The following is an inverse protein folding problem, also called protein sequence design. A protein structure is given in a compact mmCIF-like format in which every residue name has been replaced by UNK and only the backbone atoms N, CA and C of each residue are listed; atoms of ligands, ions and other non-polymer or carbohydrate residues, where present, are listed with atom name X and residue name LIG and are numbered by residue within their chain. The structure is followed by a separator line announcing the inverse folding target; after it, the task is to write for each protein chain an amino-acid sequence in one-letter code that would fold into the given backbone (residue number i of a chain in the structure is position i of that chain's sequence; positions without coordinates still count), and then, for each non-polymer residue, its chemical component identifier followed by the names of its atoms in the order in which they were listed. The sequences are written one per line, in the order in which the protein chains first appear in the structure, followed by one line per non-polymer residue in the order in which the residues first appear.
data_IF_463578436575
#
_entry.id   IF_463578436575
#
_cell.length_a   1.000
_cell.length_b   1.000
_cell.length_c   1.000
_cell.angle_alpha   90.00
_cell.angle_beta   90.00
_cell.angle_gamma   90.00
#
_symmetry.space_group_name_H-M   'P 1'
#
loop_
_entity.id
_entity.type
_entity.pdbx_description
1 polymer ?
#
# COMPACT_ATOMS: atom_id res chain seq x y z
N UNK A 1 75.12 -41.68 57.63
CA UNK A 1 73.70 -42.32 57.82
C UNK A 1 72.97 -42.78 56.86
N UNK A 2 73.26 -44.07 56.20
CA UNK A 2 73.01 -45.46 56.36
C UNK A 2 71.88 -44.89 55.37
N UNK A 3 72.30 -45.88 54.34
CA UNK A 3 71.76 -47.38 54.42
C UNK A 3 70.72 -47.86 54.06
N UNK A 4 70.31 -48.63 53.31
CA UNK A 4 70.57 -49.64 51.74
C UNK A 4 69.30 -49.90 51.73
N UNK A 5 69.51 -50.32 49.74
CA UNK A 5 69.31 -51.43 48.93
C UNK A 5 67.25 -52.18 49.36
N UNK A 6 66.69 -52.46 48.52
CA UNK A 6 67.37 -53.23 47.46
C UNK A 6 66.37 -53.40 45.50
N UNK A 7 67.26 -53.16 44.80
CA UNK A 7 66.78 -53.49 43.51
C UNK A 7 67.25 -55.03 43.45
N UNK A 8 66.20 -55.83 42.20
CA UNK A 8 66.96 -57.22 41.77
C UNK A 8 65.42 -57.30 40.94
N UNK A 9 65.39 -57.75 39.48
CA UNK A 9 66.24 -58.28 38.82
C UNK A 9 65.63 -59.05 37.42
N UNK A 10 66.11 -57.88 36.17
CA UNK A 10 66.55 -58.63 34.64
C UNK A 10 65.30 -59.70 34.73
N UNK A 11 65.16 -60.32 32.82
CA UNK A 11 65.72 -59.43 31.71
C UNK A 11 65.25 -60.57 30.73
N UNK A 12 65.04 -60.19 29.26
CA UNK A 12 65.21 -61.25 28.00
C UNK A 12 63.51 -61.59 27.75
N UNK A 13 63.22 -61.21 26.50
CA UNK A 13 64.10 -61.29 25.22
C UNK A 13 63.13 -60.94 24.25
N UNK A 14 64.10 -60.80 23.25
CA UNK A 14 63.96 -60.45 21.47
C UNK A 14 62.92 -61.20 21.22
N UNK A 15 62.20 -60.80 19.57
CA UNK A 15 62.73 -61.27 18.09
C UNK A 15 61.08 -60.62 17.48
N UNK A 16 61.33 -60.17 16.49
CA UNK A 16 60.62 -59.32 15.38
C UNK A 16 60.57 -60.65 14.33
N UNK A 17 59.10 -61.17 14.42
CA UNK A 17 58.98 -61.23 12.93
C UNK A 17 57.75 -60.88 11.83
N UNK A 18 57.74 -60.53 11.26
CA UNK A 18 56.43 -60.34 9.93
C UNK A 18 55.79 -61.91 9.46
N UNK A 19 54.62 -61.67 9.36
CA UNK A 19 54.00 -62.35 7.80
C UNK A 19 52.39 -62.38 7.99
N UNK A 20 51.70 -61.67 7.31
CA UNK A 20 50.53 -61.89 6.76
C UNK A 20 49.35 -62.97 6.77
N UNK A 21 48.56 -61.97 7.05
CA UNK A 21 47.12 -62.82 6.22
C UNK A 21 46.46 -64.16 6.44
N UNK A 22 45.21 -63.89 7.25
CA UNK A 22 43.68 -64.24 6.59
C UNK A 22 42.84 -64.67 7.53
N UNK A 23 41.76 -63.81 7.26
CA UNK A 23 40.10 -64.26 7.01
C UNK A 23 39.72 -64.87 8.13
N UNK A 24 39.34 -64.77 9.53
CA UNK A 24 37.87 -65.76 10.08
C UNK A 24 36.58 -64.43 10.24
N UNK A 25 35.64 -64.51 9.62
CA UNK A 25 34.24 -63.88 9.32
C UNK A 25 33.75 -64.45 11.02
N UNK A 26 33.54 -63.46 11.37
CA UNK A 26 32.35 -63.35 12.61
C UNK A 26 31.41 -62.37 12.74
N UNK A 27 30.16 -63.08 12.70
CA UNK A 27 29.36 -61.63 12.09
C UNK A 27 28.26 -61.56 13.25
N UNK A 28 28.49 -60.76 13.77
CA UNK A 28 27.13 -60.36 14.91
C UNK A 28 27.52 -58.70 14.76
N UNK A 29 26.45 -57.63 15.65
CA UNK A 29 25.15 -57.72 14.85
C UNK A 29 25.51 -56.35 14.24
N UNK A 30 24.28 -55.63 13.45
CA UNK A 30 24.03 -54.36 12.89
C UNK A 30 23.65 -53.76 14.15
N UNK A 31 24.10 -52.69 14.19
CA UNK A 31 23.89 -51.53 15.35
C UNK A 31 23.16 -50.82 14.30
N UNK A 32 22.32 -50.86 14.44
CA UNK A 32 20.50 -50.34 14.14
C UNK A 32 20.70 -48.43 14.46
N UNK A 33 21.48 -47.67 13.49
CA UNK A 33 21.75 -46.39 14.37
C UNK A 33 20.39 -45.85 13.95
N UNK A 34 19.40 -45.41 14.97
CA UNK A 34 18.30 -45.46 15.21
C UNK A 34 18.54 -43.47 15.04
N UNK A 35 18.50 -43.46 13.70
CA UNK A 35 19.04 -41.85 13.05
C UNK A 35 17.61 -41.07 14.14
N UNK A 36 17.67 -40.16 14.52
CA UNK A 36 16.86 -40.36 15.27
C UNK A 36 16.42 -38.70 14.23
N UNK A 37 15.25 -38.35 14.01
CA UNK A 37 15.07 -37.53 13.19
C UNK A 37 15.25 -36.42 13.23
N UNK A 38 16.37 -35.33 12.32
CA UNK A 38 16.82 -34.44 12.77
C UNK A 38 15.59 -32.83 12.83
N UNK A 39 15.27 -33.15 14.49
CA UNK A 39 13.96 -32.13 14.74
C UNK A 39 13.85 -30.20 13.68
N UNK A 40 13.48 -30.31 12.22
CA UNK A 40 13.88 -29.15 11.65
C UNK A 40 12.73 -28.14 12.60
N UNK A 41 14.00 -27.07 13.52
CA UNK A 41 13.44 -26.01 13.71
C UNK A 41 12.63 -25.36 13.05
N UNK A 42 10.90 -25.72 13.25
CA UNK A 42 10.21 -24.41 12.26
C UNK A 42 10.35 -23.29 12.80
N UNK A 43 10.61 -22.74 11.87
CA UNK A 43 11.31 -21.01 11.90
C UNK A 43 9.79 -20.57 11.66
N UNK A 44 9.16 -19.78 12.90
CA UNK A 44 7.76 -19.14 13.11
C UNK A 44 7.69 -17.71 12.63
N UNK A 45 9.22 -17.54 12.38
CA UNK A 45 9.52 -15.89 11.99
C UNK A 45 9.96 -15.74 10.35
N UNK A 46 8.98 -15.24 9.94
CA UNK A 46 9.44 -14.65 8.80
C UNK A 46 10.94 -13.43 8.58
N UNK A 47 11.71 -13.52 8.31
CA UNK A 47 13.29 -13.32 7.80
C UNK A 47 13.24 -12.66 6.59
N UNK A 48 12.55 -12.84 5.52
CA UNK A 48 12.23 -12.65 4.20
C UNK A 48 12.59 -10.81 3.97
N UNK A 49 12.23 -10.34 3.28
CA UNK A 49 12.13 -8.96 2.88
C UNK A 49 10.81 -8.27 2.84
N UNK A 50 10.88 -7.05 3.56
CA UNK A 50 9.34 -6.37 3.90
C UNK A 50 8.70 -6.74 3.06
N UNK A 51 7.44 -6.44 3.31
CA UNK A 51 6.10 -6.75 2.46
C UNK A 51 5.14 -6.13 3.21
N UNK A 52 3.99 -5.75 2.22
CA UNK A 52 2.68 -5.22 2.47
C UNK A 52 1.86 -6.26 3.10
N UNK A 53 1.92 -7.52 2.76
CA UNK A 53 0.96 -8.45 3.44
C UNK A 53 -0.21 -8.24 4.52
N UNK A 54 0.17 -7.04 5.46
CA UNK A 54 -0.05 -7.14 6.84
C UNK A 54 -1.33 -5.79 6.38
N UNK A 55 -1.08 -4.94 5.28
CA UNK A 55 -1.08 -3.28 5.18
C UNK A 55 -3.02 -2.94 4.96
N UNK A 56 -3.36 -3.94 4.63
CA UNK A 56 -4.72 -3.89 4.01
C UNK A 56 -6.21 -4.24 5.11
N UNK A 57 -5.20 -5.29 6.02
CA UNK A 57 -6.28 -6.29 6.91
C UNK A 57 -5.89 -6.03 8.27
N UNK A 58 -6.27 -6.03 9.18
CA UNK A 58 -5.89 -6.40 10.44
C UNK A 58 -5.72 -7.78 11.04
N UNK A 59 -6.01 -8.12 12.20
CA UNK A 59 -5.73 -9.73 13.04
C UNK A 59 -6.90 -10.33 11.80
N UNK A 60 -8.39 -10.15 11.66
CA UNK A 60 -9.19 -10.87 11.24
C UNK A 60 -9.76 -11.90 11.88
N UNK A 61 -10.02 -11.37 13.52
CA UNK A 61 -9.99 -12.12 14.62
C UNK A 61 -11.45 -12.86 14.31
N UNK A 62 -12.49 -12.09 14.03
CA UNK A 62 -13.89 -13.11 13.64
C UNK A 62 -13.81 -14.27 12.82
N UNK A 63 -13.20 -13.56 11.21
CA UNK A 63 -12.59 -14.47 10.34
C UNK A 63 -11.81 -16.43 10.95
N UNK A 64 -10.87 -15.55 11.38
CA UNK A 64 -9.74 -16.70 12.02
C UNK A 64 -10.92 -17.35 13.14
N UNK A 65 -10.79 -17.35 13.64
CA UNK A 65 -11.98 -18.16 14.57
C UNK A 65 -13.19 -18.65 13.93
N UNK A 66 -13.68 -18.53 13.02
CA UNK A 66 -14.69 -19.35 12.48
C UNK A 66 -13.90 -20.31 11.50
N UNK A 67 -12.20 -20.12 10.64
CA UNK A 67 -11.40 -21.08 10.16
C UNK A 67 -11.25 -21.98 11.32
N UNK A 68 -10.51 -21.55 12.33
CA UNK A 68 -9.77 -21.98 13.69
C UNK A 68 -11.03 -23.15 13.76
N UNK A 69 -12.33 -23.13 14.38
CA UNK A 69 -13.22 -23.62 14.82
C UNK A 69 -13.72 -24.58 13.77
N UNK A 70 -13.49 -24.65 12.32
CA UNK A 70 -13.99 -25.50 11.73
C UNK A 70 -13.02 -26.82 11.46
N UNK A 71 -11.47 -26.28 11.55
CA UNK A 71 -10.65 -27.05 11.79
C UNK A 71 -10.47 -27.76 12.92
N UNK A 72 -11.17 -27.24 14.03
CA UNK A 72 -11.13 -27.87 15.73
C UNK A 72 -12.22 -29.17 15.09
N UNK A 73 -13.22 -28.89 14.01
CA UNK A 73 -14.72 -30.26 14.32
C UNK A 73 -13.87 -31.22 13.56
N UNK A 74 -12.35 -31.10 12.97
CA UNK A 74 -11.92 -32.47 12.22
C UNK A 74 -11.77 -32.17 10.76
N UNK A 75 -12.50 -30.83 9.77
CA UNK A 75 -12.32 -30.26 8.88
C UNK A 75 -10.73 -30.12 8.51
N UNK A 76 -10.01 -30.37 7.44
CA UNK A 76 -8.60 -29.96 6.89
C UNK A 76 -8.51 -28.87 5.99
N UNK A 77 -7.31 -28.44 6.15
CA UNK A 77 -7.34 -27.16 5.74
C UNK A 77 -7.44 -26.86 4.08
N UNK A 78 -7.61 -28.01 3.18
CA UNK A 78 -8.35 -27.87 2.17
C UNK A 78 -9.63 -28.05 2.05
N UNK A 79 -10.61 -28.65 2.73
CA UNK A 79 -11.83 -28.43 3.09
C UNK A 79 -12.09 -27.41 3.63
N UNK A 80 -11.85 -26.51 4.61
CA UNK A 80 -11.91 -25.65 5.48
C UNK A 80 -11.69 -24.52 4.20
N UNK A 81 -10.73 -24.20 3.19
CA UNK A 81 -10.54 -23.53 2.10
C UNK A 81 -11.75 -23.35 1.65
N UNK A 82 -12.13 -24.63 0.38
CA UNK A 82 -13.37 -24.87 -0.15
C UNK A 82 -14.33 -23.96 0.69
N UNK A 83 -15.04 -24.32 2.03
CA UNK A 83 -15.86 -24.31 2.29
C UNK A 83 -15.69 -22.50 2.55
N UNK A 84 -14.42 -21.66 3.03
CA UNK A 84 -14.42 -20.26 2.76
C UNK A 84 -14.82 -19.75 1.45
N UNK A 85 -14.42 -20.46 0.93
CA UNK A 85 -14.35 -19.70 -0.81
C UNK A 85 -16.09 -19.80 -1.57
N UNK A 86 -16.75 -20.84 -1.45
CA UNK A 86 -18.14 -20.84 -1.30
C UNK A 86 -18.84 -19.87 -0.49
N UNK A 87 -18.23 -20.00 0.64
CA UNK A 87 -19.03 -18.66 1.54
C UNK A 87 -19.86 -19.61 3.16
N UNK A 88 -19.51 -20.90 2.93
CA UNK A 88 -19.84 -21.49 4.18
C UNK A 88 -19.68 -20.49 5.32
N UNK A 89 -18.27 -20.36 5.53
CA UNK A 89 -17.33 -19.80 6.59
C UNK A 89 -17.45 -18.52 6.69
N UNK A 90 -17.23 -17.75 5.82
CA UNK A 90 -17.47 -16.33 5.82
C UNK A 90 -18.76 -15.55 5.04
N UNK A 91 -19.28 -14.58 5.56
CA UNK A 91 -20.20 -14.07 5.11
C UNK A 91 -19.76 -12.74 4.04
N UNK A 92 -19.01 -13.13 3.60
CA UNK A 92 -18.48 -11.70 2.14
C UNK A 92 -18.90 -12.39 0.98
N UNK A 93 -19.74 -11.34 0.57
CA UNK A 93 -20.52 -11.46 -0.41
C UNK A 93 -19.48 -11.95 -1.75
N UNK A 94 -18.69 -11.35 -1.95
CA UNK A 94 -17.75 -11.75 -3.06
C UNK A 94 -17.05 -12.86 -3.35
N UNK A 95 -16.28 -13.87 -3.88
CA UNK A 95 -15.52 -15.06 -3.60
C UNK A 95 -14.28 -14.18 -3.56
N UNK A 96 -13.89 -13.07 -4.68
CA UNK A 96 -12.24 -12.65 -4.49
C UNK A 96 -11.84 -12.34 -3.27
N UNK A 97 -13.07 -11.56 -2.34
CA UNK A 97 -12.75 -11.06 -0.79
C UNK A 97 -12.42 -12.17 0.13
N UNK A 98 -13.21 -13.30 -0.07
CA UNK A 98 -13.34 -14.47 0.47
C UNK A 98 -11.99 -15.06 0.43
N UNK A 99 -11.80 -14.75 -1.03
CA UNK A 99 -10.46 -16.08 -1.23
C UNK A 99 -9.30 -14.79 -0.97
N UNK A 100 -9.38 -13.44 -0.85
CA UNK A 100 -8.38 -12.52 -0.13
C UNK A 100 -8.28 -12.60 1.41
N UNK A 101 -9.09 -13.02 2.19
CA UNK A 101 -9.13 -13.09 3.73
C UNK A 101 -8.81 -14.84 4.11
N UNK A 102 -8.82 -15.49 3.23
CA UNK A 102 -7.93 -16.81 3.03
C UNK A 102 -6.84 -16.76 3.30
N UNK A 103 -6.67 -15.87 2.03
CA UNK A 103 -4.56 -15.81 1.81
C UNK A 103 -3.87 -15.62 2.95
N UNK A 104 -5.01 -14.22 3.24
CA UNK A 104 -4.28 -13.81 4.81
C UNK A 104 -4.45 -14.87 6.11
N UNK A 105 -5.30 -15.25 6.55
CA UNK A 105 -5.50 -16.07 7.51
C UNK A 105 -4.18 -17.45 7.20
N UNK A 106 -4.54 -17.97 5.86
CA UNK A 106 -3.70 -19.12 5.81
C UNK A 106 -1.99 -18.61 5.82
N UNK A 107 -1.85 -17.35 5.23
CA UNK A 107 -0.42 -16.94 5.21
C UNK A 107 0.43 -16.67 7.09
N UNK A 108 -0.39 -16.44 7.30
CA UNK A 108 -0.21 -15.83 8.99
C UNK A 108 -0.05 -17.03 10.02
N UNK A 109 -1.28 -18.08 9.81
CA UNK A 109 -2.05 -18.96 10.90
C UNK A 109 -1.74 -19.89 10.54
N UNK A 110 -1.84 -20.62 9.61
CA UNK A 110 -1.27 -22.30 9.25
C UNK A 110 -0.08 -22.05 8.24
N UNK A 111 0.14 -21.42 7.26
CA UNK A 111 1.37 -21.90 7.08
C UNK A 111 2.92 -21.16 7.15
N UNK A 112 4.16 -21.87 7.70
CA UNK A 112 3.55 -23.58 7.16
C UNK A 112 3.21 -24.27 8.27
N UNK A 113 2.42 -25.43 8.00
CA UNK A 113 1.95 -26.07 8.77
C UNK A 113 2.41 -26.75 9.91
N UNK A 114 2.18 -26.04 11.43
CA UNK A 114 2.94 -26.67 12.51
C UNK A 114 2.14 -27.00 13.60
N UNK A 115 1.63 -28.47 12.91
CA UNK A 115 0.94 -28.84 13.93
C UNK A 115 0.34 -28.59 15.71
N UNK A 116 1.78 -28.07 16.39
CA UNK A 116 1.74 -27.56 17.86
C UNK A 116 0.69 -26.33 17.37
N UNK A 117 0.91 -25.76 16.59
CA UNK A 117 0.42 -24.16 16.92
C UNK A 117 -0.95 -24.27 16.30
N UNK A 118 -0.75 -25.06 15.18
CA UNK A 118 -2.65 -25.72 14.36
C UNK A 118 -3.81 -25.52 15.96
N UNK A 119 -2.94 -26.58 16.65
CA UNK A 119 -3.60 -27.32 18.23
C UNK A 119 -3.38 -26.31 19.17
N UNK A 120 -2.70 -25.01 19.63
CA UNK A 120 -2.75 -24.20 20.48
C UNK A 120 -3.91 -23.04 19.87
N UNK A 121 -3.78 -22.82 18.82
CA UNK A 121 -4.80 -21.70 18.09
C UNK A 121 -6.23 -22.36 18.83
N UNK A 122 -6.50 -23.66 18.16
CA UNK A 122 -7.71 -24.33 18.57
C UNK A 122 -8.42 -24.56 19.92
N UNK A 123 -7.31 -24.76 20.92
CA UNK A 123 -7.42 -24.78 22.03
C UNK A 123 -7.70 -23.48 22.67
N UNK A 124 -7.44 -22.53 22.04
CA UNK A 124 -7.60 -21.11 22.96
C UNK A 124 -8.51 -20.44 22.30
N UNK A 125 -9.59 -21.01 20.93
CA UNK A 125 -10.45 -20.78 20.28
C UNK A 125 -11.92 -21.15 21.29
N UNK A 126 -11.87 -22.52 21.89
CA UNK A 126 -12.59 -22.89 22.57
C UNK A 126 -13.64 -22.21 23.30
N UNK A 127 -12.74 -21.21 24.08
CA UNK A 127 -13.68 -20.19 24.46
C UNK A 127 -14.16 -18.92 23.66
N UNK A 128 -14.32 -19.05 22.24
CA UNK A 128 -14.66 -17.87 21.39
C UNK A 128 -13.91 -17.29 20.79
N UNK A 129 -14.26 -16.66 19.07
CA UNK A 129 -13.26 -16.07 18.79
C UNK A 129 -12.53 -14.70 18.94
N UNK A 130 -13.18 -14.47 20.38
CA UNK A 130 -12.40 -13.30 21.27
C UNK A 130 -12.34 -13.10 22.74
N UNK A 131 -12.33 -14.73 22.71
CA UNK A 131 -11.33 -15.28 23.82
C UNK A 131 -9.91 -14.56 24.12
N UNK A 132 -9.35 -14.06 25.14
CA UNK A 132 -8.28 -13.22 25.34
C UNK A 132 -6.60 -13.65 24.79
N UNK A 133 -6.82 -15.37 25.02
CA UNK A 133 -6.13 -15.56 24.69
C UNK A 133 -5.78 -16.35 23.10
N UNK A 134 -6.90 -16.27 22.37
CA UNK A 134 -6.91 -16.52 21.11
C UNK A 134 -6.42 -15.48 20.64
N UNK A 135 -7.04 -13.75 20.32
CA UNK A 135 -6.40 -12.82 20.28
C UNK A 135 -5.44 -12.60 20.63
N UNK A 136 -4.25 -12.77 21.61
CA UNK A 136 -3.47 -12.65 21.93
C UNK A 136 -2.89 -13.59 20.79
N UNK A 137 -2.47 -14.62 20.81
CA UNK A 137 -2.09 -15.51 20.26
C UNK A 137 -1.69 -15.05 18.42
N UNK A 138 -3.09 -14.69 17.68
CA UNK A 138 -3.64 -14.21 16.93
C UNK A 138 -2.56 -12.88 16.27
N UNK A 139 -2.64 -11.81 17.20
CA UNK A 139 -1.72 -11.00 17.29
C UNK A 139 0.00 -11.14 17.53
N UNK A 140 0.52 -12.41 18.43
CA UNK A 140 1.62 -13.04 18.10
C UNK A 140 2.16 -13.45 17.18
N UNK A 141 1.22 -14.21 16.13
CA UNK A 141 1.29 -14.63 15.24
C UNK A 141 1.61 -13.69 13.69
N UNK A 142 0.47 -13.08 13.75
CA UNK A 142 0.38 -11.21 13.42
C UNK A 142 1.70 -10.83 12.99
N UNK A 143 2.25 -10.68 13.85
CA UNK A 143 4.01 -9.81 14.22
C UNK A 143 4.89 -10.77 13.56
N UNK A 144 4.98 -12.19 14.05
CA UNK A 144 6.39 -12.86 14.02
C UNK A 144 6.42 -13.15 12.09
N UNK A 145 4.89 -13.64 11.31
CA UNK A 145 4.49 -13.91 10.36
C UNK A 145 4.73 -12.75 8.88
N UNK A 146 4.98 -11.46 9.80
CA UNK A 146 5.28 -10.98 8.60
C UNK A 146 6.64 -9.62 9.44
N UNK A 147 7.95 -9.63 8.35
CA UNK A 147 9.01 -8.91 9.48
C UNK A 147 8.75 -7.67 9.43
N UNK A 148 8.22 -6.80 8.83
CA UNK A 148 7.96 -5.12 8.88
C UNK A 148 6.74 -5.22 9.92
N UNK A 149 6.28 -6.19 10.64
CA UNK A 149 5.03 -5.89 11.61
C UNK A 149 6.09 -6.25 12.75
N UNK A 150 7.03 -7.47 12.88
CA UNK A 150 7.83 -7.50 13.86
C UNK A 150 8.78 -7.01 13.92
N UNK A 151 9.56 -6.20 12.80
CA UNK A 151 10.79 -4.72 13.72
C UNK A 151 9.42 -3.56 13.75
N UNK A 152 8.66 -3.35 13.28
CA UNK A 152 7.85 -2.46 13.99
C UNK A 152 7.64 -2.45 15.32
N UNK A 153 7.18 -3.64 15.81
CA UNK A 153 6.64 -3.54 16.78
C UNK A 153 7.57 -3.94 18.28
N UNK A 154 8.65 -4.98 17.31
CA UNK A 154 10.45 -4.60 18.37
C UNK A 154 10.77 -3.83 18.05
N UNK A 155 11.29 -2.80 17.37
CA UNK A 155 11.57 -1.67 17.60
C UNK A 155 11.25 0.00 17.66
N UNK A 156 9.97 0.02 17.67
CA UNK A 156 9.02 0.58 17.45
C UNK A 156 8.60 1.15 18.59
N UNK A 157 7.78 -0.22 18.49
CA UNK A 157 6.41 -0.16 19.86
C UNK A 157 7.50 -0.17 21.03
N UNK A 158 8.42 -1.52 21.03
CA UNK A 158 9.08 -1.66 22.44
C UNK A 158 10.02 -0.64 23.03
N UNK A 159 9.79 0.81 22.22
CA UNK A 159 10.79 1.86 22.83
C UNK A 159 10.33 2.55 22.93
N UNK A 160 8.47 3.02 22.55
CA UNK A 160 8.20 3.68 23.31
C UNK A 160 7.24 3.06 24.70
N UNK A 161 7.21 3.95 25.64
CA UNK A 161 6.66 3.50 26.97
C UNK A 161 5.38 2.76 26.79
N UNK A 162 5.44 1.58 27.67
CA UNK A 162 4.23 0.91 27.56
C UNK A 162 2.72 1.31 28.51
N UNK A 163 3.52 1.79 29.09
CA UNK A 163 2.11 2.86 30.71
C UNK A 163 1.70 3.92 29.95
N UNK A 164 2.23 4.32 29.20
CA UNK A 164 1.57 5.34 28.18
C UNK A 164 1.19 5.27 27.17
N UNK A 165 -0.29 4.56 26.56
CA UNK A 165 -0.88 4.49 25.12
C UNK A 165 0.05 5.11 24.79
N UNK A 166 0.79 4.32 23.85
CA UNK A 166 1.89 5.26 22.81
C UNK A 166 1.27 5.51 21.76
N UNK A 167 0.92 7.22 21.40
CA UNK A 167 0.45 7.46 19.71
C UNK A 167 1.47 6.88 18.87
N UNK A 168 1.30 6.10 17.73
CA UNK A 168 1.49 5.76 16.62
C UNK A 168 1.40 6.94 15.53
N UNK A 169 2.15 7.47 14.76
CA UNK A 169 2.75 8.43 13.98
C UNK A 169 2.81 7.47 12.74
N UNK A 170 2.55 8.55 11.39
CA UNK A 170 2.99 8.29 10.30
C UNK A 170 4.44 8.24 10.14
N UNK A 171 5.00 9.00 10.80
CA UNK A 171 6.58 9.00 10.47
C UNK A 171 7.02 8.01 11.09
N UNK A 172 6.77 7.35 12.87
CA UNK A 172 7.51 6.13 13.33
C UNK A 172 7.65 4.95 12.16
N UNK A 173 6.31 5.02 11.06
CA UNK A 173 6.53 3.91 10.16
C UNK A 173 7.38 4.48 9.01
N UNK A 174 7.58 5.81 8.92
CA UNK A 174 8.68 5.87 8.11
C UNK A 174 9.64 5.72 8.15
N UNK A 175 10.27 6.29 9.38
CA UNK A 175 11.80 6.53 9.82
C UNK A 175 12.35 4.75 10.24
N UNK A 176 11.36 3.98 10.42
CA UNK A 176 11.56 2.42 10.21
C UNK A 176 12.14 2.27 8.93
N UNK A 177 11.41 2.77 7.53
CA UNK A 177 11.51 2.14 6.16
C UNK A 177 12.47 3.11 5.82
N UNK A 178 13.39 4.33 6.25
CA UNK A 178 14.03 5.00 5.36
C UNK A 178 15.22 4.28 5.53
N UNK A 179 15.87 3.86 6.47
CA UNK A 179 17.71 3.28 6.50
C UNK A 179 17.25 2.02 5.33
N UNK A 180 15.84 1.37 4.80
CA UNK A 180 15.95 0.03 4.21
C UNK A 180 14.64 0.42 2.78
N UNK A 181 14.89 1.87 2.29
CA UNK A 181 14.37 1.59 0.95
C UNK A 181 15.36 1.92 0.25
N UNK A 182 15.01 1.62 -0.95
CA UNK A 182 16.06 1.52 -2.32
C UNK A 182 16.64 2.67 -2.60
N UNK A 183 16.56 4.15 -1.68
CA UNK A 183 17.79 4.97 -1.46
C UNK A 183 18.89 4.75 -0.39
N UNK A 184 18.60 3.57 0.24
CA UNK A 184 19.55 3.15 1.33
C UNK A 184 20.19 2.66 0.96
N UNK A 185 20.22 1.14 -0.48
CA UNK A 185 21.28 0.61 -1.32
C UNK A 185 21.98 1.27 -2.36
N UNK A 186 23.15 1.15 -1.59
CA UNK A 186 24.16 2.07 -2.52
C UNK A 186 24.18 1.64 -4.08
N UNK A 187 24.36 2.53 -5.14
CA UNK A 187 23.69 2.28 -6.42
C UNK A 187 24.35 0.72 -7.01
N UNK A 188 25.72 0.56 -6.83
CA UNK A 188 26.57 -0.36 -7.02
C UNK A 188 26.18 -2.09 -6.62
N UNK A 189 24.96 -1.50 -5.43
CA UNK A 189 24.43 -2.90 -4.89
C UNK A 189 23.21 -3.41 -5.20
N UNK A 190 22.77 -2.36 -6.58
CA UNK A 190 21.18 -2.67 -7.04
C UNK A 190 21.38 -4.07 -7.58
N UNK A 191 20.09 -4.93 -7.37
CA UNK A 191 19.62 -5.70 -8.85
C UNK A 191 19.03 -5.08 -9.81
N UNK A 192 19.26 -5.63 -10.69
CA UNK A 192 18.47 -4.56 -12.16
C UNK A 192 17.11 -4.73 -11.61
N UNK A 193 16.35 -5.37 -10.75
CA UNK A 193 15.07 -5.32 -10.80
C UNK A 193 15.06 -4.21 -10.26
N UNK A 194 15.77 -3.76 -8.88
CA UNK A 194 15.80 -2.84 -7.98
C UNK A 194 15.82 -1.30 -8.67
N UNK A 195 16.58 -1.17 -9.52
CA UNK A 195 16.94 -0.14 -10.31
C UNK A 195 16.21 0.32 -11.12
N UNK A 196 15.67 -0.64 -11.95
CA UNK A 196 14.36 -0.17 -12.75
C UNK A 196 13.12 -0.28 -11.54
N UNK A 197 12.94 -0.49 -11.02
CA UNK A 197 11.62 -0.52 -10.23
C UNK A 197 11.91 1.43 -9.70
N UNK A 198 13.08 1.56 -9.41
CA UNK A 198 13.39 3.13 -8.60
C UNK A 198 13.09 4.16 -10.04
N UNK A 199 13.61 3.79 -10.88
CA UNK A 199 13.49 4.59 -12.18
C UNK A 199 11.88 4.54 -12.53
N UNK A 200 11.22 3.85 -12.24
CA UNK A 200 9.65 3.50 -12.74
C UNK A 200 9.06 4.75 -11.56
N UNK A 201 9.04 4.11 -10.35
CA UNK A 201 8.70 4.80 -9.09
C UNK A 201 9.26 6.35 -9.15
N UNK A 202 10.40 6.79 -9.47
CA UNK A 202 10.75 8.33 -9.34
C UNK A 202 10.13 9.04 -10.80
N UNK A 203 10.02 8.17 -11.81
CA UNK A 203 8.94 8.91 -12.88
C UNK A 203 7.62 9.47 -12.29
N UNK A 204 7.28 8.36 -11.42
CA UNK A 204 5.67 8.59 -11.18
C UNK A 204 5.25 9.87 -10.17
N UNK A 205 6.18 9.72 -9.21
CA UNK A 205 6.64 10.91 -8.60
C UNK A 205 6.94 11.84 -9.11
N UNK A 206 7.52 11.98 -9.98
CA UNK A 206 7.68 13.29 -11.07
C UNK A 206 6.52 13.97 -11.35
N UNK A 207 5.71 12.90 -12.19
CA UNK A 207 3.88 13.09 -13.04
C UNK A 207 3.27 13.82 -11.93
N UNK A 208 3.43 12.87 -10.63
CA UNK A 208 2.29 13.34 -9.87
C UNK A 208 2.59 14.96 -9.21
N UNK A 209 3.90 15.11 -8.90
CA UNK A 209 4.68 16.47 -8.48
C UNK A 209 4.25 17.42 -9.32
N UNK A 210 4.00 17.40 -10.80
CA UNK A 210 4.39 17.98 -11.81
C UNK A 210 3.23 18.25 -11.94
N UNK A 211 2.00 17.13 -11.71
CA UNK A 211 0.23 17.48 -11.71
C UNK A 211 0.05 18.33 -10.71
N UNK A 212 0.59 18.32 -9.79
CA UNK A 212 0.36 18.79 -8.05
C UNK A 212 0.48 20.40 -8.62
N UNK A 213 1.52 20.54 -9.36
CA UNK A 213 2.07 22.36 -9.51
C UNK A 213 1.19 22.73 -10.51
N UNK A 214 0.74 21.89 -11.72
CA UNK A 214 -1.06 22.28 -12.20
C UNK A 214 -2.06 22.76 -11.62
N UNK A 215 -2.03 21.76 -10.59
CA UNK A 215 -3.32 21.96 -10.07
C UNK A 215 -3.39 22.88 -8.75
N UNK A 216 -2.38 23.21 -8.45
CA UNK A 216 -2.44 24.66 -7.89
C UNK A 216 -2.06 25.69 -8.58
N UNK A 217 -1.38 26.25 -9.21
CA UNK A 217 -1.42 27.14 -10.50
C UNK A 217 -2.72 27.19 -10.95
N UNK A 218 -3.59 26.46 -11.58
CA UNK A 218 -5.19 26.42 -11.36
C UNK A 218 -5.56 27.48 -10.72
N UNK A 219 -5.53 26.36 -9.68
CA UNK A 219 -6.69 27.00 -8.33
C UNK A 219 -6.01 28.53 -7.74
N UNK A 220 -5.23 28.92 -7.58
CA UNK A 220 -4.65 30.46 -7.92
C UNK A 220 -5.13 31.35 -8.96
N UNK A 221 -5.32 30.60 -9.94
CA UNK A 221 -4.78 31.62 -11.24
C UNK A 221 -6.23 31.47 -12.01
N UNK A 222 -7.18 30.29 -11.75
CA UNK A 222 -7.98 29.59 -12.75
C UNK A 222 -7.12 29.50 -13.83
N UNK A 223 -7.72 29.57 -14.88
CA UNK A 223 -7.56 29.33 -16.25
C UNK A 223 -7.68 30.76 -17.40
N UNK A 224 -7.50 31.60 -16.65
CA UNK A 224 -6.40 32.85 -17.68
C UNK A 224 -6.20 32.51 -18.71
N UNK A 225 -6.15 33.00 -19.91
CA UNK A 225 -5.04 33.03 -20.74
C UNK A 225 -4.33 34.53 -21.35
N UNK A 226 -3.68 34.64 -21.82
CA UNK A 226 -2.98 35.86 -22.41
C UNK A 226 -4.00 37.02 -23.29
N UNK A 227 -4.74 35.71 -23.90
CA UNK A 227 -6.06 36.50 -24.91
C UNK A 227 -7.42 36.67 -24.35
N UNK A 228 -7.49 36.30 -23.44
CA UNK A 228 -9.09 36.90 -22.56
C UNK A 228 -9.12 38.25 -21.59
N UNK A 229 -7.83 38.66 -21.48
CA UNK A 229 -7.82 39.80 -20.71
C UNK A 229 -7.95 41.04 -22.14
N UNK A 230 -7.10 40.88 -22.91
CA UNK A 230 -7.20 42.14 -24.35
C UNK A 230 -9.05 41.62 -24.53
N UNK A 231 -9.88 40.89 -24.67
CA UNK A 231 -11.01 40.38 -24.86
C UNK A 231 -12.18 40.99 -24.51
N UNK A 232 -11.81 41.13 -22.87
CA UNK A 232 -12.46 41.45 -21.44
C UNK A 232 -12.38 43.00 -21.63
N UNK A 233 -11.43 43.71 -22.13
CA UNK A 233 -10.57 45.31 -21.67
C UNK A 233 -11.78 46.05 -21.84
N UNK A 234 -12.57 45.87 -22.78
CA UNK A 234 -13.53 47.03 -23.27
C UNK A 234 -15.16 46.45 -22.74
N UNK A 235 -15.13 45.57 -22.01
CA UNK A 235 -16.67 45.05 -21.83
C UNK A 235 -17.41 45.86 -20.69
N UNK A 236 -18.32 46.26 -20.64
CA UNK A 236 -19.23 47.10 -20.24
C UNK A 236 -19.42 46.32 -18.57
N UNK A 237 -18.79 46.89 -17.51
CA UNK A 237 -19.27 45.83 -16.01
C UNK A 237 -20.36 46.72 -15.98
N UNK A 238 -21.61 45.46 -16.38
CA UNK A 238 -22.81 45.96 -15.60
C UNK A 238 -23.54 44.98 -15.24
N UNK A 239 -24.83 44.81 -15.03
CA UNK A 239 -25.57 43.46 -14.16
C UNK A 239 -25.32 42.68 -15.16
N UNK A 240 -24.90 42.28 -16.66
CA UNK A 240 -24.99 41.28 -17.69
C UNK A 240 -23.78 40.58 -17.19
N UNK A 241 -22.79 40.40 -16.69
CA UNK A 241 -21.91 40.65 -16.52
C UNK A 241 -21.86 39.74 -15.29
N UNK A 242 -23.09 39.20 -14.49
CA UNK A 242 -22.83 38.68 -12.98
C UNK A 242 -23.17 37.14 -14.03
N UNK A 243 -22.59 35.84 -13.20
CA UNK A 243 -22.35 34.68 -13.34
C UNK A 243 -23.95 33.91 -13.62
N UNK A 244 -24.51 34.48 -12.17
CA UNK A 244 -25.91 33.63 -12.17
C UNK A 244 -27.05 34.40 -11.59
N UNK A 245 -26.87 35.61 -11.64
CA UNK A 245 -27.81 36.80 -11.00
C UNK A 245 -27.79 37.09 -9.45
N UNK A 246 -26.96 35.83 -8.81
CA UNK A 246 -27.06 35.79 -7.91
C UNK A 246 -26.02 36.79 -7.16
N UNK A 247 -24.84 36.41 -7.83
CA UNK A 247 -23.08 37.43 -7.39
C UNK A 247 -23.68 38.63 -7.98
N UNK A 248 -23.12 39.41 -7.23
CA UNK A 248 -22.81 40.85 -7.30
C UNK A 248 -21.99 40.57 -8.68
N UNK A 249 -22.39 41.41 -9.68
CA UNK A 249 -21.45 41.91 -11.19
C UNK A 249 -20.18 41.89 -10.35
N UNK A 250 -19.66 41.62 -11.52
CA UNK A 250 -17.76 42.50 -11.43
C UNK A 250 -17.63 44.02 -11.29
N UNK A 251 -17.25 44.78 -10.89
CA UNK A 251 -17.01 46.04 -10.95
C UNK A 251 -15.58 47.02 -10.81
N UNK A 252 -15.06 45.77 -11.38
CA UNK A 252 -13.42 45.96 -11.92
C UNK A 252 -13.27 44.96 -13.17
N UNK A 253 -12.68 45.51 -14.18
CA UNK A 253 -12.29 44.50 -15.46
C UNK A 253 -11.37 43.36 -14.32
N UNK A 254 -10.29 43.49 -13.70
CA UNK A 254 -9.70 42.11 -12.97
C UNK A 254 -10.63 41.34 -12.19
N UNK A 255 -12.04 41.82 -11.76
CA UNK A 255 -12.70 40.99 -11.18
C UNK A 255 -13.32 39.92 -12.44
N UNK A 256 -13.58 40.79 -13.42
CA UNK A 256 -14.53 40.08 -14.29
C UNK A 256 -13.50 39.00 -15.12
N UNK A 257 -12.06 39.59 -15.08
CA UNK A 257 -11.19 38.55 -15.29
C UNK A 257 -11.06 37.38 -15.02
N UNK A 258 -11.31 37.63 -13.27
CA UNK A 258 -11.03 36.50 -12.37
C UNK A 258 -12.50 35.36 -12.78
N UNK A 259 -13.23 36.29 -12.55
CA UNK A 259 -14.42 35.39 -12.91
C UNK A 259 -14.64 34.48 -14.46
N UNK A 260 -14.14 35.26 -15.40
CA UNK A 260 -14.19 34.01 -16.77
C UNK A 260 -13.19 32.88 -16.47
N UNK A 261 -12.27 33.75 -15.65
CA UNK A 261 -10.93 32.60 -15.63
C UNK A 261 -11.43 31.17 -14.82
N UNK A 262 -12.28 31.26 -14.09
CA UNK A 262 -13.01 30.20 -13.16
C UNK A 262 -13.21 29.23 -14.38
N UNK A 263 -13.10 27.77 -13.40
CA UNK A 263 -14.06 26.71 -14.02
C UNK A 263 -15.56 26.77 -14.05
N UNK A 264 -16.54 27.26 -15.07
CA UNK A 264 -17.47 27.46 -14.57
C UNK A 264 -18.27 26.75 -16.24
N UNK A 265 -18.24 25.50 -16.42
CA UNK A 265 -18.75 24.23 -17.43
C UNK A 265 -20.59 24.82 -17.59
N UNK A 266 -20.47 25.47 -18.98
CA UNK A 266 -22.07 25.40 -19.16
C UNK A 266 -22.82 24.59 -19.92
N UNK A 267 -23.89 24.85 -19.66
CA UNK A 267 -24.55 23.00 -20.70
C UNK A 267 -24.27 23.62 -22.24
N UNK A 268 -25.01 25.12 -22.57
CA UNK A 268 -25.22 25.54 -23.14
C UNK A 268 -24.06 25.85 -24.31
N UNK A 269 -22.61 26.12 -23.49
CA UNK A 269 -21.41 25.75 -23.99
C UNK A 269 -21.19 24.41 -25.03
N UNK A 270 -20.62 24.61 -25.61
CA UNK A 270 -20.42 22.83 -26.47
C UNK A 270 -19.23 22.34 -26.06
N UNK A 271 -19.31 21.10 -25.93
CA UNK A 271 -18.29 19.90 -24.91
C UNK A 271 -16.68 20.71 -25.34
N UNK A 272 -16.40 20.80 -26.85
CA UNK A 272 -14.79 21.50 -26.78
C UNK A 272 -14.92 22.60 -26.01
N UNK A 273 -15.97 23.71 -25.69
CA UNK A 273 -15.63 24.56 -25.10
C UNK A 273 -15.21 24.65 -23.89
N UNK A 274 -16.26 23.91 -22.95
CA UNK A 274 -15.99 23.46 -21.91
C UNK A 274 -14.58 22.60 -21.46
N UNK A 275 -13.75 21.78 -22.11
CA UNK A 275 -12.50 21.01 -22.41
C UNK A 275 -11.67 21.68 -22.48
N UNK A 276 -11.96 22.39 -23.58
CA UNK A 276 -10.62 23.25 -23.67
C UNK A 276 -9.46 23.83 -22.68
N UNK A 277 -10.15 24.49 -21.42
CA UNK A 277 -9.24 25.01 -20.49
C UNK A 277 -8.66 24.06 -19.35
N UNK A 278 -9.21 22.93 -19.63
CA UNK A 278 -8.78 21.64 -18.84
C UNK A 278 -7.62 20.87 -19.73
N UNK A 279 -8.04 20.32 -21.03
CA UNK A 279 -6.75 20.61 -21.28
C UNK A 279 -5.37 21.36 -21.59
N UNK A 280 -5.63 22.56 -22.28
CA UNK A 280 -5.03 23.56 -22.02
C UNK A 280 -3.84 23.73 -20.88
N UNK A 281 -4.36 23.37 -19.64
CA UNK A 281 -3.95 23.66 -18.40
C UNK A 281 -3.00 21.89 -17.84
N UNK A 282 -3.02 20.89 -18.79
CA UNK A 282 -2.43 19.68 -18.62
C UNK A 282 -2.86 19.14 -18.03
N UNK A 283 -4.48 19.08 -17.48
CA UNK A 283 -5.50 18.39 -16.62
C UNK A 283 -5.99 17.30 -17.11
N UNK A 284 -5.84 16.81 -18.39
CA UNK A 284 -6.68 16.11 -18.95
C UNK A 284 -5.44 14.64 -18.87
N UNK A 285 -5.87 13.37 -18.85
CA UNK A 285 -5.29 12.59 -18.81
C UNK A 285 -5.26 11.96 -20.70
N UNK A 286 -5.57 12.78 -21.56
CA UNK A 286 -5.19 12.36 -23.15
C UNK A 286 -5.92 14.14 -23.34
N UNK A 287 -5.26 14.33 -24.46
CA UNK A 287 -5.64 15.23 -25.35
C UNK A 287 -7.30 14.59 -26.32
N UNK A 288 -8.46 15.83 -25.94
CA UNK A 288 -9.47 15.50 -26.40
C UNK A 288 -9.82 16.36 -28.19
N UNK A 289 -9.42 17.95 -27.82
CA UNK A 289 -9.08 18.09 -28.70
C UNK A 289 -7.61 18.10 -29.62
N UNK A 290 -7.55 18.52 -30.74
CA UNK A 290 -6.44 19.07 -31.24
C UNK A 290 -5.61 20.41 -31.26
N UNK A 291 -4.33 19.87 -30.62
CA UNK A 291 -3.27 21.18 -30.09
C UNK A 291 -3.60 22.38 -30.84
N UNK A 292 -4.20 22.53 -32.05
CA UNK A 292 -4.64 23.77 -32.94
C UNK A 292 -5.76 24.38 -32.58
N UNK A 293 -6.39 23.38 -32.09
CA UNK A 293 -7.97 24.14 -32.07
C UNK A 293 -8.26 24.35 -30.28
N UNK A 294 -7.44 24.10 -29.25
CA UNK A 294 -7.84 24.42 -28.03
C UNK A 294 -7.83 26.00 -27.98
N UNK A 295 -6.81 26.84 -28.19
CA UNK A 295 -6.96 28.02 -28.38
C UNK A 295 -8.34 28.90 -28.74
N UNK A 296 -8.23 28.06 -29.86
CA UNK A 296 -9.61 28.70 -30.54
C UNK A 296 -10.94 28.56 -29.92
N UNK A 297 -10.67 27.63 -29.12
CA UNK A 297 -12.34 27.08 -28.60
C UNK A 297 -11.97 28.28 -26.88
N UNK A 298 -11.09 28.16 -26.59
CA UNK A 298 -11.27 29.29 -25.60
C UNK A 298 -11.77 30.53 -25.53
N UNK A 299 -11.12 31.05 -27.03
CA UNK A 299 -11.21 32.32 -27.28
C UNK A 299 -12.83 31.94 -28.23
N UNK A 300 -13.57 31.64 -28.53
CA UNK A 300 -15.24 31.12 -28.70
C UNK A 300 -15.92 31.00 -27.58
N UNK A 301 -15.53 30.87 -26.36
CA UNK A 301 -15.74 30.84 -25.12
C UNK A 301 -16.25 32.20 -24.56
N UNK A 302 -15.08 33.09 -25.15
CA UNK A 302 -15.17 34.54 -24.61
C UNK A 302 -16.08 35.55 -25.08
N UNK A 303 -15.59 35.44 -26.53
CA UNK A 303 -16.37 36.12 -27.67
C UNK A 303 -18.16 35.52 -27.50
N UNK A 304 -18.59 34.11 -27.63
CA UNK A 304 -19.96 33.89 -27.26
C UNK A 304 -20.57 34.81 -25.58
N UNK A 305 -19.96 34.07 -24.83
CA UNK A 305 -20.35 34.78 -23.17
C UNK A 305 -20.40 36.57 -23.87
N UNK A 306 -19.19 36.99 -24.29
CA UNK A 306 -18.87 38.85 -24.45
C UNK A 306 -20.70 39.13 -25.30
N UNK A 307 -20.91 38.45 -26.52
CA UNK A 307 -22.06 38.74 -27.56
C UNK A 307 -23.40 38.48 -26.81
N UNK A 308 -23.08 37.18 -26.05
CA UNK A 308 -24.49 37.17 -25.21
C UNK A 308 -25.04 38.58 -24.45
N UNK A 309 -24.00 39.27 -24.03
CA UNK A 309 -24.12 40.16 -22.87
C UNK A 309 -24.45 41.25 -23.58
N UNK A 310 -23.43 41.03 -24.65
CA UNK A 310 -24.40 42.85 -26.00
C UNK A 310 -25.73 42.34 -26.82
N UNK A 311 -26.02 41.45 -26.77
CA UNK A 311 -27.12 40.83 -27.70
C UNK A 311 -28.40 40.93 -26.41
N UNK A 312 -28.00 40.78 -24.98
CA UNK A 312 -29.04 41.06 -24.11
C UNK A 312 -29.41 42.46 -23.90
N UNK A 313 -28.28 43.45 -24.13
CA UNK A 313 -28.68 45.02 -23.77
C UNK A 313 -28.94 45.76 -25.15
N UNK A 314 -28.75 44.69 -26.39
CA UNK A 314 -29.30 45.19 -27.81
C UNK A 314 -30.66 44.60 -27.67
N UNK A 315 -31.16 43.94 -26.92
CA UNK A 315 -32.70 43.41 -26.84
C UNK A 315 -32.95 42.37 -27.93
N UNK A 316 -31.82 41.57 -28.55
CA UNK A 316 -31.90 40.91 -29.34
C UNK A 316 -31.64 39.03 -28.60
N UNK A 317 -31.64 39.14 -27.70
CA UNK A 317 -32.31 37.64 -26.75
C UNK A 317 -32.79 38.60 -25.75
N UNK A 318 -33.57 37.81 -25.08
CA UNK A 318 -34.52 38.18 -23.62
C UNK A 318 -33.36 38.22 -22.37
N UNK A 319 -33.70 38.44 -21.69
CA UNK A 319 -33.18 39.22 -20.48
C UNK A 319 -32.85 37.70 -19.81
N UNK A 320 -31.98 37.22 -19.26
CA UNK A 320 -31.64 36.16 -18.54
C UNK A 320 -32.78 35.98 -17.65
N UNK A 321 -33.64 34.77 -17.29
CA UNK A 321 -34.63 34.72 -15.93
C UNK A 321 -34.34 35.14 -14.84
N UNK A 322 -33.31 35.00 -14.39
CA UNK A 322 -32.40 35.37 -13.14
C UNK A 322 -32.32 37.12 -13.31
N UNK A 323 -32.73 38.34 -14.23
CA UNK A 323 -32.59 39.34 -14.03
C UNK A 323 -33.91 39.98 -14.04
N UNK A 324 -34.43 40.55 -12.59
CA UNK A 324 -35.43 40.97 -12.26
C UNK A 324 -35.43 42.91 -12.78
N UNK A 325 -37.11 42.97 -13.86
CA UNK A 325 -36.71 44.22 -13.65
C UNK A 325 -37.59 45.40 -12.64
N UNK A 326 -37.10 45.91 -12.46
CA UNK A 326 -37.33 46.91 -11.16
C UNK A 326 -36.38 47.65 -9.66
N UNK A 327 -34.86 47.17 -10.29
CA UNK A 327 -33.95 47.82 -8.84
C UNK A 327 -33.24 48.35 -10.13
N UNK A 328 -33.68 50.07 -10.39
CA UNK A 328 -33.48 50.85 -10.70
C UNK A 328 -32.85 52.05 -9.58
#
# INVERSE_FOLDING_TARGET
MGLSHIAHRKAAEVTVNTVRQRNRKTKTPARQSGRTPAVRAVTVRDTGPYSARNSSKGALIDEAGRVVSAMRQGHSVAEVRDDVLRGALLTQRSRENRERIWTSIHQRYLFPTTPWLTSALADACESGSRAQEFVSLLYLLYALRDRLTFDFVTKVLSTKDHQARPIVSRNDVLDLLKPRGIQAVAANARSDRQEKRRVELDDAIRELTDFDARLEQVSRQGFATAGLAKRLADEPLDRCCSLDGKRLHPTTTADLIAQESAYVPDINDGVRVNIAPLQNAGLLAADVLAKKDVDKAIADRANWRADERRWVREGKLPQPGWWREGEG
#
